data_IF_292773710867
#
_entry.id   IF_292773710867
#
_cell.length_a   1.000
_cell.length_b   1.000
_cell.length_c   1.000
_cell.angle_alpha   90.00
_cell.angle_beta   90.00
_cell.angle_gamma   90.00
#
_symmetry.space_group_name_H-M   'P 1'
#
loop_
_entity.id
_entity.type
_entity.pdbx_description
1 polymer ?
#
# COMPACT_ATOMS: atom_id res chain seq x y z
N UNK A 1 -15.46 -26.09 -16.90
CA UNK A 1 -14.20 -25.74 -16.11
C UNK A 1 -13.16 -26.39 -15.75
N UNK A 2 -12.15 -27.13 -16.35
CA UNK A 2 -11.16 -28.01 -16.30
C UNK A 2 -10.63 -27.93 -15.23
N UNK A 3 -10.09 -28.77 -13.91
CA UNK A 3 -9.87 -28.61 -12.93
C UNK A 3 -7.79 -28.20 -13.10
N UNK A 4 -7.59 -28.39 -14.13
CA UNK A 4 -6.40 -27.61 -14.27
C UNK A 4 -6.74 -26.05 -14.73
N UNK A 5 -7.12 -25.68 -14.94
CA UNK A 5 -7.41 -23.95 -15.24
C UNK A 5 -8.02 -23.77 -13.99
N UNK A 6 -8.89 -24.28 -12.95
CA UNK A 6 -8.95 -23.87 -11.65
C UNK A 6 -7.55 -23.97 -10.89
N UNK A 7 -6.65 -25.23 -10.63
CA UNK A 7 -5.56 -25.09 -10.30
C UNK A 7 -4.32 -24.13 -10.75
N UNK A 8 -4.42 -23.42 -12.08
CA UNK A 8 -3.82 -22.54 -12.82
C UNK A 8 -4.33 -21.02 -11.95
N UNK A 9 -5.32 -21.07 -11.92
CA UNK A 9 -5.89 -19.55 -11.22
C UNK A 9 -5.36 -19.34 -10.09
N UNK A 10 -5.44 -20.68 -9.14
CA UNK A 10 -5.16 -20.25 -7.59
C UNK A 10 -3.98 -19.86 -7.36
N UNK A 11 -2.88 -20.71 -8.27
CA UNK A 11 -1.46 -20.82 -8.23
C UNK A 11 -1.10 -18.92 -8.27
N UNK A 12 -1.81 -18.57 -9.87
CA UNK A 12 -1.50 -17.04 -9.94
C UNK A 12 -1.97 -15.89 -9.16
N UNK A 13 -3.17 -16.52 -8.55
CA UNK A 13 -3.91 -15.38 -7.60
C UNK A 13 -2.75 -15.18 -6.15
N UNK A 14 -2.12 -16.85 -5.99
CA UNK A 14 -1.16 -16.81 -4.57
C UNK A 14 -0.01 -15.95 -4.87
N UNK A 15 0.60 -15.77 -5.92
CA UNK A 15 1.48 -15.37 -6.39
C UNK A 15 1.45 -13.49 -7.07
N UNK A 16 0.13 -13.61 -6.99
CA UNK A 16 -0.14 -11.87 -7.05
C UNK A 16 -0.42 -11.34 -5.59
N UNK A 17 -0.96 -11.68 -5.00
CA UNK A 17 -0.98 -11.88 -3.50
C UNK A 17 0.75 -11.52 -2.64
N UNK A 18 1.11 -12.38 -3.06
CA UNK A 18 2.47 -11.92 -2.52
C UNK A 18 3.78 -10.97 -2.86
N UNK A 19 3.30 -10.76 -4.31
CA UNK A 19 4.02 -9.55 -4.77
C UNK A 19 3.43 -7.92 -4.53
N UNK A 20 2.04 -8.30 -4.09
CA UNK A 20 1.43 -7.29 -3.69
C UNK A 20 1.99 -6.69 -2.23
N UNK A 21 1.85 -7.61 -1.43
CA UNK A 21 2.46 -7.53 0.20
C UNK A 21 4.05 -7.33 0.05
N UNK A 22 4.88 -7.80 -0.53
CA UNK A 22 6.33 -7.15 -0.95
C UNK A 22 6.10 -5.73 -1.44
N UNK A 23 5.24 -5.24 -2.45
CA UNK A 23 5.43 -4.33 -3.25
C UNK A 23 4.66 -3.47 -2.16
N UNK A 24 3.88 -3.35 -1.29
CA UNK A 24 3.25 -2.69 -0.03
C UNK A 24 4.47 -2.50 0.82
N UNK A 25 4.98 -3.36 1.47
CA UNK A 25 6.28 -3.53 2.36
C UNK A 25 7.58 -2.58 2.13
N UNK A 26 7.93 -2.93 0.88
CA UNK A 26 9.14 -2.01 -0.07
C UNK A 26 8.49 -0.56 0.23
N UNK A 27 7.47 -0.15 -0.43
CA UNK A 27 6.89 1.19 -0.38
C UNK A 27 6.94 1.89 0.84
N UNK A 28 6.43 1.43 1.95
CA UNK A 28 6.48 1.81 3.69
C UNK A 28 7.90 1.91 3.71
N UNK A 29 8.57 1.01 3.85
CA UNK A 29 10.22 1.04 4.17
C UNK A 29 10.57 2.35 3.09
N UNK A 30 10.77 2.43 2.10
CA UNK A 30 10.97 3.79 1.31
C UNK A 30 10.46 4.71 1.93
N UNK A 31 9.13 4.90 2.36
CA UNK A 31 8.54 6.42 2.75
C UNK A 31 9.03 6.48 4.24
N UNK A 32 9.28 5.41 5.13
CA UNK A 32 10.00 5.92 6.20
C UNK A 32 11.55 6.14 6.35
N UNK A 33 12.00 5.39 5.27
CA UNK A 33 13.30 6.17 4.92
C UNK A 33 13.80 7.21 4.58
N UNK A 34 12.67 7.80 3.31
CA UNK A 34 12.75 9.36 2.61
C UNK A 34 11.96 10.04 4.31
N UNK A 35 10.99 9.97 4.89
CA UNK A 35 10.73 10.72 5.99
C UNK A 35 12.08 11.02 6.96
N UNK A 36 12.61 9.85 7.46
CA UNK A 36 13.53 9.73 8.44
C UNK A 36 14.33 10.94 8.00
N UNK A 37 15.12 10.72 6.40
CA UNK A 37 15.68 11.89 6.06
C UNK A 37 15.45 13.27 5.60
N UNK A 38 13.89 13.14 5.60
CA UNK A 38 13.52 14.74 6.13
C UNK A 38 13.40 14.92 7.16
N UNK A 39 13.53 14.55 7.70
CA UNK A 39 13.20 15.07 9.37
C UNK A 39 14.32 15.20 9.67
N UNK A 40 15.43 14.45 9.42
CA UNK A 40 17.12 14.82 9.62
C UNK A 40 17.36 16.22 8.87
N UNK A 41 16.76 16.76 7.70
CA UNK A 41 17.35 17.83 7.18
C UNK A 41 16.32 18.97 8.04
N UNK A 42 15.03 18.80 8.35
CA UNK A 42 14.56 19.91 9.30
C UNK A 42 14.89 20.34 10.25
N UNK A 43 15.32 19.38 10.90
CA UNK A 43 16.15 19.59 12.38
C UNK A 43 17.63 20.28 12.13
N UNK A 44 18.32 20.17 11.19
CA UNK A 44 19.50 20.88 10.85
C UNK A 44 19.26 22.05 10.56
N UNK A 45 19.95 23.14 11.65
CA UNK A 45 19.81 24.15 11.63
C UNK A 45 20.63 25.09 10.32
N UNK A 46 21.72 24.50 9.94
CA UNK A 46 22.68 25.01 8.95
C UNK A 46 21.58 24.99 7.33
N UNK A 47 20.16 24.58 7.45
CA UNK A 47 19.67 24.39 6.08
C UNK A 47 18.76 26.00 6.00
N UNK A 48 19.30 26.66 5.16
CA UNK A 48 17.82 28.16 5.03
C UNK A 48 17.26 27.58 3.87
N UNK A 49 15.94 27.70 4.48
CA UNK A 49 14.67 27.49 3.44
C UNK A 49 14.27 28.79 2.41
N UNK A 50 14.28 28.75 1.52
CA UNK A 50 13.29 30.11 0.59
C UNK A 50 11.77 29.87 1.04
N UNK A 51 11.31 30.82 0.84
CA UNK A 51 9.89 30.86 1.56
C UNK A 51 9.29 29.69 0.15
N UNK A 52 9.46 29.76 -1.09
CA UNK A 52 8.70 28.80 -2.06
C UNK A 52 9.65 27.28 -1.66
N UNK A 53 11.01 27.18 -1.16
CA UNK A 53 11.09 25.93 -0.76
C UNK A 53 10.77 25.23 0.73
N UNK A 54 10.07 25.95 1.59
CA UNK A 54 9.60 25.76 2.76
C UNK A 54 7.62 25.47 2.16
N UNK A 55 7.75 25.55 1.89
CA UNK A 55 5.90 25.05 1.29
C UNK A 55 5.94 24.22 0.31
N UNK A 56 7.20 23.62 -0.20
CA UNK A 56 7.56 22.39 -1.21
C UNK A 56 7.92 21.04 -0.89
N UNK A 57 8.84 21.68 0.57
CA UNK A 57 9.22 20.41 1.64
C UNK A 57 8.04 19.94 2.72
N UNK A 58 6.98 21.01 2.80
CA UNK A 58 6.20 20.86 3.79
C UNK A 58 4.93 19.74 3.24
N UNK A 59 4.54 20.10 1.88
CA UNK A 59 3.90 19.35 0.84
C UNK A 59 4.47 17.94 0.65
N UNK A 60 5.95 18.15 0.64
CA UNK A 60 6.84 16.78 0.35
C UNK A 60 6.25 15.72 1.64
N UNK A 61 6.42 16.40 2.58
CA UNK A 61 6.22 15.60 4.10
C UNK A 61 5.16 15.14 3.81
N UNK A 62 4.14 16.33 3.66
CA UNK A 62 2.71 15.68 4.07
C UNK A 62 2.28 14.40 2.75
N UNK A 63 2.88 14.53 1.39
CA UNK A 63 2.65 13.11 0.46
C UNK A 63 3.27 12.37 0.89
N UNK A 64 4.65 11.87 1.89
CA UNK A 64 4.97 10.69 2.09
C UNK A 64 4.41 9.98 3.49
N UNK A 65 3.97 11.34 4.03
CA UNK A 65 3.15 10.95 5.24
C UNK A 65 1.91 10.26 4.99
N UNK A 66 1.14 10.98 4.03
CA UNK A 66 -0.20 10.21 3.55
C UNK A 66 0.48 8.81 2.69
N UNK A 67 1.14 8.60 1.96
CA UNK A 67 1.73 7.55 1.38
C UNK A 67 1.82 6.03 2.23
N UNK A 68 2.25 6.43 3.30
CA UNK A 68 2.65 5.74 4.25
C UNK A 68 1.77 5.14 5.14
N UNK A 69 0.71 5.84 5.28
CA UNK A 69 -0.75 5.49 6.27
C UNK A 69 -1.66 4.94 4.99
N UNK A 70 -1.63 5.21 4.10
CA UNK A 70 -2.48 4.39 2.81
C UNK A 70 -1.50 2.75 2.69
N UNK A 71 -0.25 3.03 2.96
CA UNK A 71 0.17 1.57 3.10
C UNK A 71 0.19 0.62 3.98
N UNK A 72 -0.15 1.24 5.32
CA UNK A 72 -0.41 0.74 7.21
C UNK A 72 -2.15 0.47 6.21
N UNK A 73 -2.94 1.14 6.04
CA UNK A 73 -4.36 1.04 5.88
C UNK A 73 -4.24 -0.60 5.00
N UNK A 74 -3.87 -0.35 3.59
CA UNK A 74 -3.03 -1.32 2.56
C UNK A 74 -3.33 -2.70 3.79
N UNK A 75 -1.92 -2.51 4.05
CA UNK A 75 -1.50 -4.04 4.94
C UNK A 75 -2.71 -4.29 5.71
N UNK A 76 -3.44 -3.53 6.60
CA UNK A 76 -4.72 -4.15 7.28
C UNK A 76 -6.09 -4.49 6.70
N UNK A 77 -6.29 -3.97 5.17
CA UNK A 77 -7.17 -4.03 4.59
C UNK A 77 -6.77 -5.46 4.25
N UNK A 78 -5.37 -5.97 3.57
CA UNK A 78 -5.29 -7.41 3.43
C UNK A 78 -4.95 -8.50 4.55
N UNK A 79 -4.95 -7.98 5.52
CA UNK A 79 -5.20 -8.78 6.87
C UNK A 79 -6.64 -9.23 7.50
N UNK A 80 -7.23 -8.38 7.16
CA UNK A 80 -8.89 -8.76 6.99
C UNK A 80 -9.31 -9.49 5.75
N UNK A 81 -8.90 -9.50 4.93
CA UNK A 81 -9.10 -10.74 3.07
C UNK A 81 -8.73 -11.59 3.62
N UNK A 82 -7.10 -12.32 4.42
CA UNK A 82 -6.73 -13.55 4.73
C UNK A 82 -7.61 -14.03 5.57
N UNK A 83 -7.88 -13.43 6.72
CA UNK A 83 -9.09 -13.86 7.99
C UNK A 83 -10.39 -14.02 7.04
N UNK A 84 -10.81 -13.42 5.83
CA UNK A 84 -12.00 -13.68 5.02
C UNK A 84 -11.86 -14.82 4.68
N UNK A 85 -10.66 -15.29 3.73
CA UNK A 85 -10.65 -16.42 2.89
C UNK A 85 -10.45 -17.39 3.49
N UNK A 86 -9.69 -17.37 4.94
CA UNK A 86 -9.44 -18.26 5.96
C UNK A 86 -10.76 -18.87 6.49
N UNK A 87 -11.76 -17.80 7.02
CA UNK A 87 -12.85 -18.51 6.90
C UNK A 87 -13.78 -19.54 6.32
N UNK A 88 -13.73 -18.60 4.81
CA UNK A 88 -14.50 -19.62 4.07
C UNK A 88 -13.87 -20.86 3.70
N UNK A 89 -12.94 -21.21 3.68
CA UNK A 89 -11.94 -22.50 3.43
C UNK A 89 -12.44 -23.32 4.45
N UNK A 90 -12.02 -22.67 6.34
CA UNK A 90 -13.07 -23.34 6.97
C UNK A 90 -14.57 -23.47 7.01
N UNK A 91 -15.17 -23.27 6.19
CA UNK A 91 -16.90 -23.87 6.05
C UNK A 91 -16.26 -24.66 4.91
N UNK A 92 -15.77 -24.61 4.01
CA UNK A 92 -15.75 -25.47 2.84
C UNK A 92 -15.35 -26.67 3.24
N UNK A 93 -14.48 -26.95 4.59
CA UNK A 93 -14.09 -28.26 4.66
C UNK A 93 -15.39 -29.27 5.48
N UNK A 94 -16.02 -28.29 6.24
CA UNK A 94 -16.99 -28.57 7.40
C UNK A 94 -18.43 -29.29 6.90
N UNK A 95 -18.55 -29.30 5.25
CA UNK A 95 -19.96 -29.99 4.57
C UNK A 95 -20.84 -28.94 5.10
N UNK A 96 -20.99 -27.72 5.42
CA UNK A 96 -21.91 -27.24 5.63
C UNK A 96 -22.52 -26.23 4.94
N UNK A 97 -22.99 -26.75 3.52
CA UNK A 97 -23.56 -26.58 2.47
C UNK A 97 -24.67 -25.82 2.11
N UNK A 98 -25.91 -25.38 3.78
CA UNK A 98 -26.86 -25.17 3.54
C UNK A 98 -27.00 -23.42 3.50
N UNK A 99 -26.23 -23.01 3.12
CA UNK A 99 -26.90 -21.38 2.96
C UNK A 99 -26.02 -20.99 1.96
N UNK A 100 -26.41 -20.79 0.41
CA UNK A 100 -25.94 -20.52 -0.93
C UNK A 100 -25.80 -18.49 -0.27
N UNK A 101 -26.68 -18.34 0.25
CA UNK A 101 -26.72 -16.68 0.38
C UNK A 101 -25.33 -16.18 1.05
N UNK A 102 -25.12 -17.36 2.03
CA UNK A 102 -23.71 -16.71 2.76
C UNK A 102 -22.18 -17.03 1.98
N UNK A 103 -22.70 -17.57 1.33
CA UNK A 103 -21.05 -18.04 0.48
C UNK A 103 -21.21 -16.61 -0.78
N UNK A 104 -22.21 -16.24 -0.95
CA UNK A 104 -22.04 -15.29 -2.39
C UNK A 104 -21.55 -14.11 -1.56
N UNK A 105 -22.34 -13.79 -0.28
CA UNK A 105 -21.75 -12.59 0.18
C UNK A 105 -20.99 -12.97 0.60
N UNK A 106 -19.86 -13.72 1.03
CA UNK A 106 -18.83 -13.72 1.33
C UNK A 106 -18.22 -13.66 -0.27
N UNK A 107 -18.34 -14.10 -1.33
CA UNK A 107 -17.55 -13.70 -2.17
C UNK A 107 -17.54 -11.94 -2.83
N UNK A 108 -18.71 -11.44 -2.42
CA UNK A 108 -18.84 -10.21 -2.86
C UNK A 108 -18.02 -9.14 -1.93
N UNK A 109 -18.13 -9.56 -0.51
CA UNK A 109 -16.99 -8.96 0.38
C UNK A 109 -15.40 -9.29 -0.02
N UNK A 110 -15.20 -10.44 -0.68
CA UNK A 110 -13.45 -11.00 -1.17
C UNK A 110 -13.51 -9.89 -2.18
N UNK A 111 -14.14 -9.64 -3.21
CA UNK A 111 -13.73 -9.24 -4.39
C UNK A 111 -13.92 -7.29 -3.98
N UNK A 112 -14.54 -6.90 -3.30
CA UNK A 112 -14.40 -5.74 -2.82
C UNK A 112 -13.44 -5.08 -1.81
N UNK A 113 -13.00 -5.74 -0.91
CA UNK A 113 -11.69 -6.36 -0.19
C UNK A 113 -10.49 -5.53 -1.35
N UNK A 114 -10.50 -6.67 -2.30
CA UNK A 114 -9.54 -6.69 -3.27
C UNK A 114 -9.30 -5.57 -4.53
N UNK A 115 -10.67 -4.94 -5.10
CA UNK A 115 -10.93 -3.84 -5.31
C UNK A 115 -10.60 -3.15 -4.48
N UNK A 116 -10.36 -2.67 -3.17
CA UNK A 116 -10.04 -1.38 -2.34
C UNK A 116 -8.66 -1.05 -2.46
N UNK A 117 -8.06 -2.79 -2.26
CA UNK A 117 -6.68 -2.69 -2.10
C UNK A 117 -5.92 -2.55 -3.02
N UNK A 118 -6.49 -2.47 -3.89
CA UNK A 118 -5.61 -2.50 -5.50
C UNK A 118 -5.66 -0.77 -5.53
N UNK A 119 -6.81 0.13 -5.17
CA UNK A 119 -7.01 1.38 -5.33
C UNK A 119 -6.24 1.73 -4.22
N UNK A 120 -6.17 1.23 -3.05
CA UNK A 120 -5.00 1.96 -1.51
C UNK A 120 -3.98 1.89 -2.40
N UNK A 121 -3.22 0.42 -2.75
CA UNK A 121 -1.94 0.80 -3.22
C UNK A 121 -1.53 1.64 -4.53
N UNK A 122 -2.52 1.45 -5.43
CA UNK A 122 -2.17 2.69 -6.62
C UNK A 122 -1.98 4.38 -5.98
N UNK A 123 -3.39 4.79 -4.97
CA UNK A 123 -3.17 5.75 -4.17
C UNK A 123 -1.79 5.91 -3.29
N UNK A 124 -1.52 4.89 -2.48
CA UNK A 124 0.16 5.12 -2.34
C UNK A 124 1.10 5.53 -2.62
N UNK A 125 1.44 4.42 -4.35
CA UNK A 125 1.95 4.78 -5.12
C UNK A 125 2.35 6.12 -6.29
N UNK A 126 0.70 6.46 -6.51
CA UNK A 126 1.05 7.81 -6.61
C UNK A 126 1.35 9.27 -5.41
N UNK A 127 1.30 9.10 -4.21
CA UNK A 127 1.68 10.23 -3.16
C UNK A 127 3.01 9.72 -2.63
N UNK A 128 3.21 8.66 -3.14
CA UNK A 128 4.87 8.13 -2.93
C UNK A 128 5.86 8.66 -3.99
N UNK A 129 5.60 8.65 -4.94
CA UNK A 129 6.14 9.23 -6.52
C UNK A 129 5.99 10.78 -6.40
N UNK A 130 4.93 11.19 -6.14
CA UNK A 130 4.75 12.88 -6.02
C UNK A 130 5.77 13.42 -4.70
N UNK A 131 5.58 12.95 -3.67
CA UNK A 131 6.29 12.97 -2.64
C UNK A 131 7.81 13.14 -2.85
N UNK A 132 8.26 11.79 -3.56
CA UNK A 132 9.74 11.63 -3.56
C UNK A 132 10.53 12.92 -4.65
N UNK A 133 9.65 12.85 -5.79
CA UNK A 133 9.82 13.80 -6.77
C UNK A 133 9.71 15.55 -6.44
N UNK A 134 9.49 15.62 -5.34
CA UNK A 134 9.38 16.81 -4.79
C UNK A 134 11.06 17.63 -3.96
N UNK A 135 11.26 16.05 -3.79
CA UNK A 135 12.62 16.28 -2.57
C UNK A 135 14.44 16.93 -3.85
N UNK A 136 14.45 16.44 -4.39
CA UNK A 136 15.67 16.56 -5.15
C UNK A 136 15.89 18.11 -5.96
N UNK A 137 14.69 18.60 -5.98
CA UNK A 137 15.26 20.04 -5.72
C UNK A 137 15.85 20.92 -4.88
N UNK A 138 14.94 20.53 -3.63
CA UNK A 138 15.70 21.24 -2.70
C UNK A 138 17.14 20.49 -2.44
N UNK A 139 17.11 19.82 -2.62
CA UNK A 139 18.76 19.04 -2.44
C UNK A 139 19.84 19.41 -3.11
N UNK A 140 19.00 19.76 -4.36
CA UNK A 140 19.91 20.53 -5.45
C UNK A 140 20.71 21.79 -4.92
N UNK A 141 19.47 22.33 -4.66
CA UNK A 141 19.91 23.65 -3.77
C UNK A 141 20.69 23.80 -2.72
N UNK A 142 20.67 22.87 -2.15
CA UNK A 142 21.83 22.80 -1.14
C UNK A 142 23.43 22.45 -1.62
N UNK A 143 23.54 21.84 -2.69
CA UNK A 143 24.55 21.90 -3.42
C UNK A 143 25.71 23.16 -3.98
N UNK A 144 24.71 24.02 -4.60
CA UNK A 144 25.23 24.81 -5.43
C UNK A 144 25.40 26.25 -4.74
N UNK A 145 24.72 26.55 -3.41
CA UNK A 145 24.81 27.42 -2.49
C UNK A 145 25.71 27.42 -1.20
#
# INVERSE_FOLDING_TARGET
MSDETRGSFIRWQGITIQQLYFVNNLIIGLSAGILAFQFNIAFNKDVVFNCTSKWLFSFSIAFIFVSLFLGCLTAWNRLDDFRTTEKIARKRGKHDFKDSKEIENLRDKAKQLGKRTWCLLKLQLFFFCVGAILIPPLAILRVIG
#
